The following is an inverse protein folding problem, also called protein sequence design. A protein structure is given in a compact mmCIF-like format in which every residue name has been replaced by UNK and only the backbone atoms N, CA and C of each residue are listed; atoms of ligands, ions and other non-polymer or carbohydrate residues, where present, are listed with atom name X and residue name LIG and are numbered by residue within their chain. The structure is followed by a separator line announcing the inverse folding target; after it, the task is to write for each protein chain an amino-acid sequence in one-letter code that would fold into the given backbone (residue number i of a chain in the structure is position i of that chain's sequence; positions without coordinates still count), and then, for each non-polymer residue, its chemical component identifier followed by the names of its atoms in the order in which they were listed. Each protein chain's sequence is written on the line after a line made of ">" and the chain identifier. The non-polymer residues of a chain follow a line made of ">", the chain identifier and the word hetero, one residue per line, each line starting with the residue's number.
data_IF_076780135503
#
_entry.id   IF_076780135503
#
_cell.length_a   1.000
_cell.length_b   1.000
_cell.length_c   1.000
_cell.angle_alpha   90.00
_cell.angle_beta   90.00
_cell.angle_gamma   90.00
#
_symmetry.space_group_name_H-M   'P 1'
#
loop_
_entity.id
_entity.type
_entity.pdbx_description
1 polymer ?
#
# COMPACT_ATOMS: atom_id res chain seq x y z
N UNK A 1 -64.63 -53.66 18.87
CA UNK A 1 -64.65 -54.90 19.07
C UNK A 1 -63.60 -55.91 17.85
N UNK A 2 -62.83 -56.56 18.20
CA UNK A 2 -62.25 -57.06 16.59
C UNK A 2 -62.67 -57.65 15.92
N UNK A 3 -61.68 -58.01 14.52
CA UNK A 3 -61.18 -58.68 14.44
C UNK A 3 -59.99 -58.37 13.78
N UNK A 4 -58.59 -58.79 13.43
CA UNK A 4 -57.74 -59.17 12.64
C UNK A 4 -58.05 -60.53 12.14
N UNK A 5 -57.68 -60.58 10.69
CA UNK A 5 -56.30 -62.12 10.68
C UNK A 5 -55.66 -61.75 9.51
N UNK A 6 -54.33 -62.37 9.67
CA UNK A 6 -53.87 -63.27 9.11
C UNK A 6 -52.68 -63.31 8.15
N UNK A 7 -51.57 -64.03 8.29
CA UNK A 7 -50.00 -63.52 7.43
C UNK A 7 -50.58 -64.67 6.42
N UNK A 8 -50.09 -64.55 5.02
CA UNK A 8 -49.89 -65.35 4.08
C UNK A 8 -48.20 -64.81 3.04
N UNK A 9 -47.65 -65.79 3.47
CA UNK A 9 -45.78 -65.85 3.10
C UNK A 9 -46.17 -66.86 2.14
N UNK A 10 -45.28 -65.86 0.95
CA UNK A 10 -44.98 -66.43 -0.76
C UNK A 10 -43.71 -65.99 -0.82
N UNK A 11 -43.31 -67.50 -0.65
CA UNK A 11 -41.75 -68.12 -1.14
C UNK A 11 -41.77 -67.63 -2.34
N UNK A 12 -40.68 -66.38 -2.94
CA UNK A 12 -40.10 -65.97 -4.26
C UNK A 12 -38.54 -66.10 -3.72
N UNK A 13 -38.35 -67.45 -4.45
CA UNK A 13 -36.55 -67.97 -4.94
C UNK A 13 -35.94 -66.58 -6.26
N UNK A 14 -35.18 -66.38 -5.76
CA UNK A 14 -34.39 -65.37 -6.58
C UNK A 14 -33.12 -65.99 -7.12
N UNK A 15 -33.07 -66.06 -8.51
CA UNK A 15 -31.61 -66.28 -9.08
C UNK A 15 -30.82 -65.64 -9.28
N UNK A 16 -29.80 -65.63 -8.43
CA UNK A 16 -28.89 -64.74 -8.25
C UNK A 16 -27.85 -64.83 -9.71
N UNK A 17 -28.38 -63.92 -10.83
CA UNK A 17 -27.27 -63.83 -11.94
C UNK A 17 -25.87 -62.78 -11.36
N UNK A 18 -24.62 -63.64 -11.76
CA UNK A 18 -23.42 -62.59 -11.32
C UNK A 18 -23.14 -62.31 -12.80
N UNK A 19 -23.19 -60.69 -12.76
CA UNK A 19 -22.80 -60.16 -14.01
C UNK A 19 -20.98 -59.21 -13.53
N UNK A 20 -19.96 -60.03 -13.92
CA UNK A 20 -18.54 -59.65 -14.01
C UNK A 20 -18.83 -58.31 -14.63
N UNK A 21 -18.57 -57.19 -13.45
CA UNK A 21 -18.63 -55.89 -13.81
C UNK A 21 -17.02 -56.04 -14.12
N UNK A 22 -16.27 -55.42 -15.33
CA UNK A 22 -14.97 -55.26 -15.87
C UNK A 22 -15.06 -53.59 -15.44
N UNK A 23 -13.67 -54.11 -14.61
CA UNK A 23 -13.30 -52.93 -13.37
C UNK A 23 -12.10 -51.96 -14.75
N UNK A 24 -12.78 -50.62 -15.44
CA UNK A 24 -11.78 -49.98 -15.82
C UNK A 24 -10.97 -49.64 -14.77
N UNK A 25 -9.82 -49.98 -15.05
CA UNK A 25 -8.91 -49.41 -14.56
C UNK A 25 -8.62 -47.65 -14.40
N UNK A 26 -8.96 -46.49 -13.43
CA UNK A 26 -8.67 -45.18 -13.44
C UNK A 26 -7.40 -45.11 -14.26
N UNK A 27 -7.33 -44.50 -14.90
CA UNK A 27 -5.79 -43.43 -15.57
C UNK A 27 -5.23 -42.98 -14.36
N UNK A 28 -4.11 -43.30 -14.07
CA UNK A 28 -3.39 -42.21 -12.87
C UNK A 28 -3.75 -40.66 -13.16
N UNK A 29 -4.18 -40.06 -12.15
CA UNK A 29 -3.96 -38.33 -11.84
C UNK A 29 -2.84 -38.35 -12.13
N UNK A 30 -2.25 -37.47 -13.42
CA UNK A 30 -1.01 -36.81 -13.33
C UNK A 30 -1.04 -36.03 -12.27
N UNK A 31 -0.80 -36.13 -11.15
CA UNK A 31 -0.32 -34.77 -10.44
C UNK A 31 0.43 -33.81 -10.92
N UNK A 32 -0.38 -33.03 -11.73
CA UNK A 32 0.30 -31.39 -12.74
C UNK A 32 0.72 -30.58 -11.08
N UNK A 33 2.18 -31.19 -10.68
CA UNK A 33 2.58 -30.03 -9.61
C UNK A 33 2.52 -28.40 -10.26
N UNK A 34 1.85 -27.70 -10.35
CA UNK A 34 1.79 -26.20 -10.49
C UNK A 34 3.29 -25.96 -10.32
N UNK A 35 4.37 -26.06 -10.97
CA UNK A 35 5.17 -24.98 -11.17
C UNK A 35 5.07 -23.86 -10.74
N UNK A 36 5.14 -23.30 -9.51
CA UNK A 36 5.33 -22.09 -9.45
C UNK A 36 6.46 -21.30 -10.32
N UNK A 37 5.14 -19.88 -11.44
CA UNK A 37 5.83 -19.18 -12.37
C UNK A 37 7.09 -18.88 -11.66
N UNK A 38 8.62 -18.92 -12.68
CA UNK A 38 9.19 -18.24 -12.34
C UNK A 38 9.05 -16.68 -11.90
N UNK A 39 9.73 -15.85 -11.01
CA UNK A 39 9.97 -14.44 -10.47
C UNK A 39 11.31 -14.08 -9.78
N UNK A 40 11.86 -13.94 -10.79
CA UNK A 40 13.57 -13.71 -10.19
C UNK A 40 14.02 -12.44 -9.25
N UNK A 41 13.37 -11.44 -9.87
CA UNK A 41 13.35 -10.20 -8.58
C UNK A 41 12.48 -9.89 -7.77
N UNK A 42 11.80 -10.42 -7.73
CA UNK A 42 10.09 -10.73 -6.29
C UNK A 42 9.48 -9.49 -6.63
N UNK A 43 8.69 -8.94 -7.20
CA UNK A 43 7.94 -8.18 -7.40
C UNK A 43 6.73 -8.63 -7.67
N UNK A 44 6.15 -10.04 -7.98
CA UNK A 44 5.46 -10.40 -7.74
C UNK A 44 5.10 -10.51 -9.38
N UNK A 45 5.38 -10.32 -10.45
CA UNK A 45 5.33 -10.34 -12.01
C UNK A 45 6.38 -11.19 -12.52
N UNK A 46 5.46 -12.80 -12.80
CA UNK A 46 6.47 -13.57 -13.58
C UNK A 46 6.94 -13.28 -14.76
N UNK A 47 8.65 -13.58 -14.66
CA UNK A 47 9.78 -12.86 -15.86
C UNK A 47 8.85 -13.69 -17.02
N UNK A 48 8.16 -14.61 -17.10
CA UNK A 48 7.27 -14.89 -18.50
C UNK A 48 6.76 -13.57 -18.43
N UNK A 49 5.90 -12.95 -18.48
CA UNK A 49 4.98 -11.79 -18.80
C UNK A 49 5.68 -10.86 -18.57
N UNK A 50 6.98 -10.64 -18.24
CA UNK A 50 8.20 -9.24 -18.10
C UNK A 50 8.29 -9.62 -19.59
N UNK A 51 8.63 -10.80 -20.39
CA UNK A 51 9.46 -10.77 -21.44
C UNK A 51 8.79 -11.15 -22.83
N UNK A 52 7.56 -11.74 -22.22
CA UNK A 52 7.01 -11.99 -23.64
C UNK A 52 5.54 -11.48 -23.46
N UNK A 53 5.08 -10.52 -22.62
CA UNK A 53 3.91 -9.97 -22.16
C UNK A 53 2.79 -10.84 -21.71
N UNK A 54 1.75 -10.24 -20.72
CA UNK A 54 0.47 -11.28 -20.34
C UNK A 54 -0.64 -11.16 -21.28
N UNK A 55 -0.62 -12.68 -21.57
CA UNK A 55 -1.84 -13.02 -21.82
C UNK A 55 -3.14 -13.11 -20.29
N UNK A 56 -3.80 -12.45 -20.59
CA UNK A 56 -5.36 -12.69 -19.70
C UNK A 56 -6.50 -13.66 -19.56
N UNK A 57 -6.24 -13.95 -20.80
CA UNK A 57 -7.17 -14.86 -21.16
C UNK A 57 -6.98 -16.23 -21.89
N UNK A 58 -5.51 -16.62 -22.11
CA UNK A 58 -5.31 -17.87 -22.63
C UNK A 58 -5.88 -18.59 -23.86
N UNK A 59 -5.55 -16.86 -24.89
CA UNK A 59 -6.16 -17.18 -26.05
C UNK A 59 -5.02 -17.06 -27.09
N UNK A 60 -3.69 -16.81 -26.68
CA UNK A 60 -2.52 -16.82 -27.11
C UNK A 60 -2.22 -15.46 -27.79
N UNK A 61 -3.29 -14.61 -27.35
CA UNK A 61 -2.82 -13.18 -27.65
C UNK A 61 -2.70 -12.25 -26.77
N UNK A 62 -1.12 -11.41 -26.71
CA UNK A 62 -0.79 -10.82 -25.48
C UNK A 62 -1.56 -9.23 -25.29
N UNK A 63 -2.97 -9.34 -24.04
CA UNK A 63 -3.38 -8.69 -23.64
C UNK A 63 -3.00 -7.22 -23.05
N UNK A 64 -1.75 -7.56 -22.06
CA UNK A 64 -0.92 -6.36 -21.56
C UNK A 64 0.60 -6.47 -21.90
N UNK A 65 1.09 -5.68 -23.17
CA UNK A 65 2.29 -5.85 -23.63
C UNK A 65 3.56 -5.26 -22.61
N UNK A 66 3.72 -6.03 -21.28
CA UNK A 66 5.03 -5.43 -20.19
C UNK A 66 6.05 -5.16 -20.36
N UNK A 67 7.03 -6.09 -21.46
CA UNK A 67 7.98 -5.56 -22.47
C UNK A 67 7.85 -4.22 -22.79
N UNK A 68 6.99 -3.95 -23.97
CA UNK A 68 6.66 -2.31 -24.53
C UNK A 68 6.79 -1.37 -23.01
N UNK A 69 5.93 -1.80 -21.99
CA UNK A 69 5.89 -0.87 -20.58
C UNK A 69 6.97 -0.42 -20.12
N UNK A 70 8.10 -1.58 -20.56
CA UNK A 70 9.74 -1.68 -19.84
C UNK A 70 9.72 -2.32 -19.11
N UNK A 71 8.79 -3.61 -18.22
CA UNK A 71 9.06 -4.38 -17.61
C UNK A 71 10.57 -4.80 -17.86
N UNK A 72 11.11 -5.59 -16.51
CA UNK A 72 12.41 -6.30 -16.56
C UNK A 72 12.31 -7.34 -15.78
N UNK A 73 12.30 -8.68 -15.89
CA UNK A 73 13.06 -9.81 -14.82
C UNK A 73 13.52 -9.70 -14.07
N UNK A 74 14.87 -8.74 -14.12
CA UNK A 74 15.39 -8.61 -13.01
C UNK A 74 15.42 -7.65 -12.29
N UNK A 75 14.80 -6.69 -12.06
CA UNK A 75 14.80 -5.38 -11.72
C UNK A 75 12.99 -5.10 -11.38
N UNK A 76 12.73 -5.23 -10.00
CA UNK A 76 11.63 -4.91 -9.48
C UNK A 76 10.59 -3.57 -10.53
N UNK A 77 9.48 -3.92 -10.72
CA UNK A 77 8.49 -3.09 -11.49
C UNK A 77 6.87 -2.78 -10.57
N UNK A 78 6.62 -1.64 -10.60
CA UNK A 78 5.42 -1.40 -9.95
C UNK A 78 4.57 -0.49 -11.13
N UNK A 79 3.63 -1.26 -11.32
CA UNK A 79 2.66 -0.38 -11.94
C UNK A 79 1.25 0.08 -11.28
N UNK A 80 0.82 1.47 -11.99
CA UNK A 80 0.02 2.41 -11.32
C UNK A 80 -1.35 2.67 -12.74
N UNK A 81 -2.41 2.37 -12.43
CA UNK A 81 -3.34 3.08 -13.43
C UNK A 81 -3.64 4.70 -12.92
N UNK A 82 -3.98 5.37 -13.36
CA UNK A 82 -4.56 6.93 -13.01
C UNK A 82 -5.75 7.43 -13.95
N UNK A 83 -6.94 6.96 -12.84
CA UNK A 83 -8.10 7.84 -13.89
C UNK A 83 -7.89 9.28 -12.51
N UNK A 84 -8.43 9.95 -13.21
CA UNK A 84 -8.85 11.30 -12.78
C UNK A 84 -10.02 12.15 -12.99
N UNK A 85 -10.54 13.34 -11.70
CA UNK A 85 -11.81 13.58 -12.12
C UNK A 85 -10.82 15.33 -12.83
N UNK A 86 -11.85 15.84 -13.27
CA UNK A 86 -11.52 16.93 -14.10
C UNK A 86 -10.42 17.69 -13.58
N UNK A 87 -9.70 18.67 -13.73
CA UNK A 87 -8.64 19.20 -12.92
C UNK A 87 -8.00 18.79 -11.45
N UNK A 88 -8.23 17.22 -11.68
CA UNK A 88 -7.25 16.80 -9.94
C UNK A 88 -6.10 16.07 -10.28
N UNK A 89 -6.12 15.72 -11.46
CA UNK A 89 -4.50 14.92 -11.77
C UNK A 89 -3.22 15.97 -11.50
N UNK A 90 -2.53 15.10 -11.01
CA UNK A 90 -1.53 15.66 -10.67
C UNK A 90 -0.44 16.19 -11.67
N UNK A 91 0.51 17.32 -11.48
CA UNK A 91 1.29 17.70 -12.27
C UNK A 91 2.51 16.76 -13.06
N UNK A 92 2.82 17.10 -14.59
CA UNK A 92 4.21 16.18 -14.69
C UNK A 92 5.03 16.06 -14.11
N UNK A 93 5.70 17.29 -13.32
CA UNK A 93 6.34 17.54 -12.22
C UNK A 93 6.45 16.78 -10.61
N UNK A 94 5.05 16.56 -10.13
CA UNK A 94 4.66 16.05 -9.19
C UNK A 94 4.65 13.86 -9.62
N UNK A 95 4.42 13.33 -10.80
CA UNK A 95 4.80 12.03 -11.40
C UNK A 95 6.23 12.02 -11.57
N UNK A 96 7.06 13.28 -11.91
CA UNK A 96 8.36 12.87 -12.45
C UNK A 96 9.20 12.91 -10.53
N UNK A 97 8.27 13.22 -9.53
CA UNK A 97 9.50 13.15 -8.35
C UNK A 97 8.47 11.99 -7.48
N UNK A 98 7.13 10.84 -8.12
CA UNK A 98 6.90 10.18 -7.19
C UNK A 98 8.09 8.90 -8.09
N UNK A 99 8.40 9.12 -9.54
CA UNK A 99 9.15 8.06 -9.89
C UNK A 99 10.93 7.67 -9.29
N UNK A 100 10.88 9.31 -8.65
CA UNK A 100 12.40 9.38 -8.77
C UNK A 100 12.36 8.71 -6.82
N UNK A 101 11.34 8.92 -6.23
CA UNK A 101 10.72 7.94 -5.02
C UNK A 101 11.16 6.63 -5.20
N UNK A 102 10.50 6.13 -6.06
CA UNK A 102 10.73 4.70 -6.21
C UNK A 102 12.44 3.84 -6.49
N UNK A 103 12.50 5.15 -7.72
CA UNK A 103 14.04 4.82 -8.73
C UNK A 103 14.98 4.69 -7.81
N UNK A 104 14.80 5.72 -6.79
CA UNK A 104 16.11 5.94 -5.27
C UNK A 104 16.02 4.93 -4.38
N UNK A 105 14.95 4.36 -4.37
CA UNK A 105 14.39 3.44 -3.22
C UNK A 105 16.27 2.42 -2.87
N UNK A 106 16.17 2.30 -1.55
CA UNK A 106 17.09 0.93 -1.39
C UNK A 106 17.06 -0.37 -1.60
N UNK A 107 16.57 -0.65 -2.78
CA UNK A 107 16.30 -2.17 -2.43
C UNK A 107 17.08 -2.67 -3.68
N UNK A 108 17.60 -3.62 -3.64
CA UNK A 108 18.33 -4.52 -4.41
C UNK A 108 17.59 -5.05 -5.06
N UNK A 109 18.53 -5.28 -6.68
CA UNK A 109 17.88 -5.77 -7.78
C UNK A 109 19.10 -7.44 -8.09
N UNK A 110 18.27 -8.15 -8.76
CA UNK A 110 19.03 -9.73 -9.50
C UNK A 110 20.11 -8.78 -10.29
N UNK A 111 19.98 -7.87 -11.27
CA UNK A 111 20.58 -7.08 -11.89
C UNK A 111 21.81 -6.27 -11.73
N UNK A 112 21.58 -6.26 -10.30
CA UNK A 112 23.08 -5.37 -9.62
C UNK A 112 22.79 -4.21 -9.17
N UNK A 113 21.37 -3.33 -9.74
CA UNK A 113 21.13 -2.46 -9.93
C UNK A 113 19.97 -2.30 -8.08
N UNK A 114 19.75 -1.07 -8.17
CA UNK A 114 19.19 -0.75 -6.80
C UNK A 114 17.61 0.64 -7.21
N UNK A 115 16.66 0.48 -6.66
CA UNK A 115 15.55 1.22 -6.81
C UNK A 115 14.26 0.25 -7.11
N UNK A 116 13.14 0.60 -7.46
CA UNK A 116 11.91 -0.31 -8.22
C UNK A 116 11.27 0.48 -9.68
N UNK A 117 11.38 0.72 -10.59
CA UNK A 117 10.69 1.12 -11.64
C UNK A 117 9.30 0.75 -11.69
N UNK A 118 8.79 2.52 -11.02
CA UNK A 118 7.81 2.36 -10.79
C UNK A 118 6.83 3.10 -12.33
N UNK A 119 6.02 1.97 -13.13
CA UNK A 119 5.23 2.96 -14.57
C UNK A 119 4.00 3.56 -13.88
N UNK A 120 3.68 4.50 -14.10
CA UNK A 120 2.84 5.59 -14.10
C UNK A 120 1.89 5.84 -15.30
N UNK A 121 0.60 5.28 -15.24
CA UNK A 121 -0.22 5.96 -16.45
C UNK A 121 -1.38 6.54 -15.90
N UNK A 122 -1.23 8.05 -16.75
CA UNK A 122 -2.60 8.75 -16.27
C UNK A 122 -3.01 9.07 -18.12
N UNK A 123 -3.11 7.93 -19.15
CA UNK A 123 -3.08 8.34 -20.02
C UNK A 123 -2.46 9.44 -21.28
N UNK A 124 -3.13 10.20 -22.09
CA UNK A 124 -2.69 10.87 -23.20
C UNK A 124 -2.17 12.07 -22.09
N UNK A 125 -3.11 12.36 -21.35
CA UNK A 125 -3.39 13.88 -20.82
C UNK A 125 -1.61 14.34 -20.01
N UNK A 126 -0.87 13.24 -19.70
CA UNK A 126 0.55 13.91 -19.11
C UNK A 126 1.46 13.27 -20.18
N UNK A 127 0.89 13.34 -21.30
CA UNK A 127 2.11 13.05 -22.99
C UNK A 127 2.30 11.30 -22.53
N UNK A 128 3.15 11.02 -23.76
CA UNK A 128 3.96 9.69 -24.06
C UNK A 128 4.41 9.29 -23.07
N UNK A 129 4.91 10.01 -22.10
CA UNK A 129 5.50 9.49 -20.71
C UNK A 129 4.91 8.81 -19.85
N UNK A 130 3.82 9.06 -19.85
CA UNK A 130 2.49 8.70 -18.96
C UNK A 130 1.57 7.90 -19.37
N UNK A 131 1.69 7.72 -21.00
CA UNK A 131 0.71 6.84 -21.31
C UNK A 131 0.83 5.08 -21.93
N UNK A 132 0.61 4.53 -21.47
CA UNK A 132 0.62 3.22 -21.21
C UNK A 132 -0.53 2.46 -21.82
N UNK A 133 -1.68 3.28 -21.91
CA UNK A 133 -2.64 2.91 -22.61
C UNK A 133 -3.88 2.71 -22.05
N UNK A 134 -3.95 2.96 -20.50
CA UNK A 134 -5.30 3.47 -19.50
C UNK A 134 -5.04 5.03 -19.12
N UNK A 135 -5.84 5.06 -17.75
CA UNK A 135 -5.63 6.27 -17.27
C UNK A 135 -6.60 7.18 -17.89
N UNK A 136 -7.82 7.75 -17.52
CA UNK A 136 -9.09 8.19 -17.61
C UNK A 136 -9.42 9.57 -17.24
N UNK A 137 -9.79 10.48 -17.89
CA UNK A 137 -10.97 11.75 -17.33
C UNK A 137 -12.16 11.10 -16.82
N UNK A 138 -12.58 11.03 -15.81
CA UNK A 138 -13.71 10.72 -15.24
C UNK A 138 -14.65 11.37 -14.77
N UNK A 139 -16.21 11.67 -14.91
CA UNK A 139 -16.67 12.52 -14.55
C UNK A 139 -16.53 13.23 -13.03
N UNK A 140 -16.52 14.40 -12.70
CA UNK A 140 -16.14 15.04 -11.46
C UNK A 140 -17.62 14.88 -10.68
N UNK A 141 -16.87 14.50 -9.31
CA UNK A 141 -18.04 14.30 -8.37
C UNK A 141 -17.10 15.07 -6.93
N UNK A 142 -17.46 15.62 -6.35
CA UNK A 142 -16.90 16.47 -5.29
C UNK A 142 -16.88 15.68 -4.00
N UNK A 143 -17.98 14.66 -4.31
CA UNK A 143 -17.92 13.90 -2.81
C UNK A 143 -18.18 12.28 -3.25
N UNK A 144 -17.36 11.71 -3.01
CA UNK A 144 -17.32 10.05 -3.27
C UNK A 144 -18.04 9.40 -2.17
N UNK A 145 -19.00 9.02 -2.41
CA UNK A 145 -20.22 8.85 -1.18
C UNK A 145 -21.35 7.81 -1.49
N UNK A 146 -20.46 6.87 -1.49
CA UNK A 146 -19.81 6.30 -0.67
C UNK A 146 -18.59 5.20 -1.47
N UNK A 147 -17.42 6.32 -0.63
CA UNK A 147 -15.96 5.85 -1.52
C UNK A 147 -15.59 4.70 -2.27
N UNK A 148 -15.93 3.85 -1.20
CA UNK A 148 -15.99 2.38 -1.76
C UNK A 148 -16.39 1.91 -2.83
N UNK A 149 -17.98 2.57 -2.73
CA UNK A 149 -18.76 2.30 -4.41
C UNK A 149 -18.54 2.89 -5.02
N UNK A 150 -18.61 3.89 -5.08
CA UNK A 150 -18.25 4.88 -6.24
C UNK A 150 -16.59 4.65 -6.95
N UNK A 151 -15.92 4.29 -6.33
CA UNK A 151 -14.18 3.94 -7.06
C UNK A 151 -14.19 3.06 -7.42
N UNK A 152 -15.02 1.91 -6.88
CA UNK A 152 -15.15 0.43 -7.69
C UNK A 152 -16.17 1.14 -8.90
N UNK A 153 -16.87 1.36 -9.00
CA UNK A 153 -17.89 2.00 -9.86
C UNK A 153 -16.61 2.44 -11.17
N UNK A 154 -16.26 3.10 -11.17
CA UNK A 154 -15.29 3.63 -11.70
C UNK A 154 -14.53 2.89 -12.21
N UNK A 155 -13.24 2.26 -11.48
CA UNK A 155 -12.63 1.39 -11.46
C UNK A 155 -13.36 -0.14 -12.50
N UNK A 156 -14.22 -0.29 -12.47
CA UNK A 156 -15.37 -1.20 -13.41
C UNK A 156 -15.66 -1.12 -14.49
N UNK A 157 -15.49 0.69 -14.81
CA UNK A 157 -16.35 0.51 -16.45
C UNK A 157 -14.80 1.86 -16.87
N UNK A 158 -13.65 1.61 -16.48
CA UNK A 158 -12.42 2.59 -16.92
C UNK A 158 -11.46 1.48 -17.10
N UNK A 159 -11.14 0.77 -16.10
CA UNK A 159 -10.24 -0.07 -15.82
C UNK A 159 -10.14 -1.63 -16.30
N UNK A 160 -9.36 -1.74 -17.43
CA UNK A 160 -9.35 -3.11 -18.17
C UNK A 160 -9.10 -4.33 -17.24
N UNK A 161 -9.86 -5.32 -17.59
CA UNK A 161 -10.29 -6.62 -17.05
C UNK A 161 -8.52 -7.49 -17.20
N UNK A 162 -8.05 -6.86 -18.32
CA UNK A 162 -6.63 -7.77 -18.76
C UNK A 162 -5.64 -7.01 -17.58
N UNK A 163 -5.86 -5.91 -17.09
CA UNK A 163 -4.78 -4.90 -16.33
C UNK A 163 -4.62 -4.90 -14.62
N UNK A 164 -5.30 -6.09 -14.63
CA UNK A 164 -5.60 -6.17 -13.20
C UNK A 164 -5.03 -7.32 -12.13
N UNK A 165 -4.46 -8.13 -12.85
CA UNK A 165 -3.22 -8.84 -12.45
C UNK A 165 -1.83 -7.77 -12.40
N UNK A 166 -1.77 -7.28 -12.95
CA UNK A 166 -0.41 -6.22 -13.27
C UNK A 166 -0.76 -5.21 -12.09
N UNK A 167 -1.60 -4.19 -12.51
CA UNK A 167 -1.91 -2.50 -12.28
C UNK A 167 -2.42 -2.20 -11.10
N UNK A 168 -1.86 -1.65 -10.43
CA UNK A 168 -2.56 -1.03 -9.11
C UNK A 168 -3.84 0.17 -9.67
N UNK A 169 -5.02 0.31 -9.05
CA UNK A 169 -5.51 1.06 -9.63
C UNK A 169 -5.52 2.56 -8.39
N UNK A 170 -5.52 3.83 -8.97
CA UNK A 170 -5.91 4.98 -8.10
C UNK A 170 -6.80 5.93 -9.09
N UNK A 171 -7.64 6.59 -8.51
CA UNK A 171 -8.46 8.12 -8.80
C UNK A 171 -7.74 9.23 -7.96
N UNK A 172 -7.91 10.14 -9.01
CA UNK A 172 -7.13 11.63 -8.40
C UNK A 172 -8.69 12.18 -7.96
N UNK A 173 -9.29 12.41 -7.19
CA UNK A 173 -10.60 13.13 -6.96
C UNK A 173 -10.71 14.32 -5.96
N UNK A 174 -11.96 14.32 -5.31
CA UNK A 174 -11.90 15.53 -4.95
C UNK A 174 -11.88 15.59 -3.24
N UNK A 175 -13.26 15.19 -2.45
CA UNK A 175 -12.89 14.45 -1.42
C UNK A 175 -13.62 13.14 -1.07
N UNK A 176 -13.82 12.64 0.05
CA UNK A 176 -14.77 11.36 0.09
C UNK A 176 -15.44 11.32 1.62
N UNK A 177 -16.36 10.18 1.61
CA UNK A 177 -17.47 10.21 2.34
C UNK A 177 -18.24 11.31 3.45
N UNK A 178 -18.07 12.47 2.76
CA UNK A 178 -17.98 13.99 3.57
C UNK A 178 -17.38 14.29 4.66
N UNK A 179 -16.10 14.03 4.01
CA UNK A 179 -14.62 14.17 4.97
C UNK A 179 -13.60 14.85 4.25
N UNK A 180 -12.89 15.30 4.97
CA UNK A 180 -11.63 16.22 4.55
C UNK A 180 -9.96 15.46 4.49
N UNK A 181 -10.18 13.93 4.50
CA UNK A 181 -8.98 13.43 4.51
C UNK A 181 -8.27 13.48 3.03
N UNK A 182 -7.02 13.31 2.99
CA UNK A 182 -5.98 13.81 2.03
C UNK A 182 -6.21 12.33 0.79
N UNK A 183 -6.52 11.42 1.41
CA UNK A 183 -6.37 9.82 0.93
C UNK A 183 -7.49 8.91 1.38
N UNK A 184 -7.42 7.89 0.76
CA UNK A 184 -7.74 6.41 1.21
C UNK A 184 -6.96 5.45 0.30
N UNK A 185 -7.01 4.23 0.89
CA UNK A 185 -6.38 2.89 0.83
C UNK A 185 -7.75 1.86 1.13
N UNK A 186 -8.11 1.58 0.64
CA UNK A 186 -9.40 0.59 0.52
C UNK A 186 -9.12 -0.84 1.78
N UNK A 187 -8.06 -1.27 1.58
CA UNK A 187 -7.35 -2.07 2.51
C UNK A 187 -5.51 -2.15 2.70
N UNK A 188 -5.87 -2.90 3.66
CA UNK A 188 -4.08 -2.91 3.63
C UNK A 188 -3.60 -4.55 3.93
N UNK A 189 -2.74 -5.13 2.65
CA UNK A 189 -2.37 -4.77 1.32
C UNK A 189 -3.52 -4.59 0.46
N UNK A 190 -3.84 -4.01 -0.70
CA UNK A 190 -4.85 -3.81 -1.45
C UNK A 190 -4.03 -3.51 -2.95
N UNK A 191 -4.96 -3.29 -4.27
CA UNK A 191 -5.09 -2.83 -5.46
C UNK A 191 -5.75 -1.66 -6.11
N UNK A 192 -6.49 -0.83 -4.80
CA UNK A 192 -6.67 0.45 -5.24
C UNK A 192 -6.95 1.22 -4.07
N UNK A 193 -6.19 2.69 -4.41
CA UNK A 193 -6.48 3.52 -3.60
C UNK A 193 -6.71 5.37 -4.11
N UNK A 194 -7.25 6.01 -3.30
CA UNK A 194 -8.18 7.11 -4.19
C UNK A 194 -6.93 8.52 -3.11
N UNK A 195 -6.30 9.31 -4.08
CA UNK A 195 -5.97 11.16 -3.52
C UNK A 195 -7.25 11.89 -3.96
N UNK A 196 -7.37 12.46 -2.07
CA UNK A 196 -8.64 13.60 -2.54
C UNK A 196 -7.85 14.67 -1.92
N UNK A 197 -7.72 15.54 -2.28
CA UNK A 197 -6.76 16.95 -1.77
C UNK A 197 -7.91 18.29 -2.74
N UNK A 198 -8.93 17.93 -2.84
CA UNK A 198 -9.08 18.81 -3.32
C UNK A 198 -10.15 19.63 -3.17
N UNK A 199 -10.95 20.84 -3.87
CA UNK A 199 -11.27 22.07 -3.60
C UNK A 199 -12.47 22.02 -2.27
N UNK A 200 -13.14 20.99 -2.33
CA UNK A 200 -14.78 21.04 -1.44
C UNK A 200 -14.00 21.54 0.21
N UNK A 201 -12.65 20.61 0.06
CA UNK A 201 -12.09 20.59 1.41
C UNK A 201 -11.01 21.87 1.22
N UNK A 202 -11.07 22.54 0.63
CA UNK A 202 -9.93 23.83 0.60
C UNK A 202 -8.43 23.41 0.32
N UNK A 203 -8.34 22.14 0.58
CA UNK A 203 -6.72 21.42 -0.06
C UNK A 203 -6.31 22.33 -0.90
N UNK A 204 -4.79 23.05 -0.70
CA UNK A 204 -4.27 23.89 -1.43
C UNK A 204 -3.13 22.78 -2.11
N UNK A 205 -4.03 22.06 -2.91
CA UNK A 205 -2.90 20.77 -3.87
C UNK A 205 -1.93 21.50 -4.29
N UNK A 206 -0.56 20.95 -3.70
CA UNK A 206 0.68 21.33 -4.16
C UNK A 206 1.24 20.02 -5.30
N UNK A 207 2.28 20.01 -5.80
CA UNK A 207 2.88 19.06 -5.89
C UNK A 207 3.51 18.25 -4.60
N UNK A 208 4.08 18.83 -3.59
CA UNK A 208 4.28 18.72 -2.38
C UNK A 208 3.25 17.71 -1.79
N UNK A 209 2.21 17.91 -1.54
CA UNK A 209 0.69 17.29 -1.21
C UNK A 209 0.30 16.16 -1.86
N UNK A 210 0.46 16.22 -3.19
CA UNK A 210 0.20 15.01 -4.58
C UNK A 210 1.00 14.20 -4.13
N UNK A 211 1.99 14.16 -4.22
CA UNK A 211 3.69 13.33 -4.15
C UNK A 211 3.48 12.72 -2.68
N UNK A 212 3.16 13.03 -1.39
CA UNK A 212 3.36 12.93 -0.17
C UNK A 212 2.07 11.85 -0.01
N UNK A 213 0.27 12.44 -0.18
CA UNK A 213 -0.25 11.70 -0.38
C UNK A 213 -0.25 10.16 -1.24
N UNK A 214 -0.11 10.29 -2.86
CA UNK A 214 0.18 9.39 -3.84
C UNK A 214 1.24 8.16 -2.63
N UNK A 215 2.47 8.54 -2.74
CA UNK A 215 3.05 7.66 -1.68
C UNK A 215 2.86 6.66 -0.87
N UNK A 216 2.23 7.82 0.23
CA UNK A 216 1.40 6.93 1.44
C UNK A 216 0.30 6.04 1.30
N UNK A 217 -0.73 6.57 0.28
CA UNK A 217 -1.81 5.35 -0.10
C UNK A 217 -1.24 4.08 -0.76
N UNK A 218 -0.76 4.73 -1.27
CA UNK A 218 0.48 3.47 -2.21
C UNK A 218 0.92 2.57 -1.11
N UNK A 219 1.60 2.71 -0.23
CA UNK A 219 2.53 2.69 0.72
C UNK A 219 1.20 1.68 1.92
N UNK A 220 0.07 1.77 1.72
CA UNK A 220 -1.07 0.73 2.49
C UNK A 220 -1.29 -0.23 1.14
N UNK A 221 -1.09 0.30 -0.16
CA UNK A 221 -1.34 -1.02 -1.30
C UNK A 221 -0.41 -1.88 -0.89
N UNK A 222 0.55 -1.35 -0.49
CA UNK A 222 1.94 -1.86 -0.54
C UNK A 222 2.21 -2.79 0.75
N UNK A 223 1.55 -2.78 2.17
CA UNK A 223 0.89 -3.34 2.89
C UNK A 223 1.88 -2.41 4.32
N UNK A 224 1.88 -1.37 4.06
CA UNK A 224 1.93 -0.43 5.27
C UNK A 224 1.49 0.24 5.91
N UNK A 225 1.35 0.51 7.35
CA UNK A 225 0.90 0.73 8.20
C UNK A 225 1.51 2.46 8.23
N UNK A 226 0.11 3.01 9.30
CA UNK A 226 0.71 4.52 9.96
C UNK A 226 2.30 4.53 10.92
N UNK A 227 2.33 3.33 11.75
CA UNK A 227 3.66 2.92 12.54
C UNK A 227 4.34 2.18 11.52
N UNK A 228 3.96 1.71 10.62
CA UNK A 228 4.85 0.79 9.81
C UNK A 228 3.82 -0.48 10.07
N UNK A 229 5.24 -1.61 10.68
CA UNK A 229 4.27 -3.27 11.08
C UNK A 229 2.99 -2.80 11.83
N UNK A 230 2.60 -1.51 12.87
CA UNK A 230 1.54 -1.27 13.01
C UNK A 230 0.80 -0.02 12.96
N UNK A 231 -0.31 0.47 13.78
CA UNK A 231 -0.97 1.28 13.16
C UNK A 231 -1.12 2.77 14.18
N UNK A 232 0.30 2.85 15.04
CA UNK A 232 0.18 3.87 16.21
C UNK A 232 1.30 4.96 15.36
N UNK A 233 0.31 6.03 15.12
CA UNK A 233 0.50 7.17 14.22
C UNK A 233 1.81 8.28 15.17
N UNK A 234 2.38 9.24 14.02
CA UNK A 234 3.04 10.12 14.86
C UNK A 234 4.19 9.67 15.54
N UNK A 235 4.82 8.40 15.73
CA UNK A 235 6.16 8.39 15.95
C UNK A 235 7.34 8.73 15.03
N UNK A 236 8.17 9.14 16.15
CA UNK A 236 9.23 10.42 16.17
C UNK A 236 10.51 9.46 15.10
N UNK A 237 10.77 8.60 15.92
CA UNK A 237 11.36 7.11 15.63
C UNK A 237 11.16 6.62 14.17
N UNK A 238 10.23 6.70 13.36
CA UNK A 238 9.23 6.17 12.19
C UNK A 238 9.37 7.37 10.96
N UNK A 239 10.85 7.31 10.60
CA UNK A 239 10.91 8.44 9.49
C UNK A 239 10.45 7.68 8.10
N UNK A 240 8.99 8.18 7.90
CA UNK A 240 8.60 7.69 6.60
C UNK A 240 7.50 8.50 6.31
N UNK A 241 6.96 8.82 4.92
CA UNK A 241 5.70 9.58 4.77
C UNK A 241 4.19 8.79 4.84
N UNK A 242 4.39 7.34 5.79
CA UNK A 242 2.96 6.61 6.13
C UNK A 242 3.17 7.62 7.44
N UNK A 243 3.97 8.09 8.34
CA UNK A 243 3.78 8.61 9.33
C UNK A 243 3.21 10.16 9.01
N UNK A 244 1.35 10.43 9.34
CA UNK A 244 1.37 11.79 9.50
C UNK A 244 2.07 12.95 9.58
N UNK A 245 3.15 12.83 10.88
CA UNK A 245 4.06 14.04 10.75
C UNK A 245 4.99 14.26 10.02
N UNK A 246 5.18 13.26 8.77
CA UNK A 246 6.02 13.63 7.40
C UNK A 246 5.07 13.30 6.41
N UNK A 247 4.03 13.03 6.35
CA UNK A 247 2.89 12.59 4.92
C UNK A 247 3.06 13.72 4.04
N UNK A 248 2.78 15.08 4.36
CA UNK A 248 2.82 16.04 3.60
C UNK A 248 3.68 17.02 3.60
N UNK A 249 4.71 16.90 4.16
CA UNK A 249 6.06 17.83 4.21
C UNK A 249 7.06 17.40 3.85
N UNK A 250 6.99 16.00 3.92
CA UNK A 250 8.30 15.03 3.47
C UNK A 250 9.63 14.94 4.60
N UNK A 251 10.15 14.03 5.14
CA UNK A 251 10.72 13.66 6.09
C UNK A 251 12.25 14.73 5.67
N UNK A 252 12.40 15.54 6.85
CA UNK A 252 13.76 16.70 6.68
C UNK A 252 14.45 15.91 6.91
N UNK A 253 15.79 15.65 6.05
CA UNK A 253 17.00 15.75 6.41
C UNK A 253 17.89 16.40 7.64
N UNK A 254 18.88 15.86 7.33
CA UNK A 254 19.95 16.80 8.40
C UNK A 254 20.73 17.70 7.54
N UNK A 255 20.65 17.82 6.11
CA UNK A 255 21.59 18.78 5.40
C UNK A 255 19.93 19.57 5.12
N UNK A 256 18.75 19.74 5.66
CA UNK A 256 18.04 20.83 4.87
C UNK A 256 17.35 20.11 4.26
N UNK A 257 17.40 18.97 3.12
CA UNK A 257 16.64 18.66 2.14
C UNK A 257 15.67 17.94 2.91
N UNK A 258 14.43 17.07 2.16
CA UNK A 258 13.55 16.50 1.84
C UNK A 258 13.43 15.11 0.81
N UNK A 259 12.66 14.25 2.47
CA UNK A 259 13.03 13.02 1.83
C UNK A 259 11.27 12.20 1.41
N UNK A 260 10.75 11.94 0.10
CA UNK A 260 9.34 11.59 0.38
C UNK A 260 9.14 10.44 -0.08
N UNK A 261 10.13 9.53 0.63
CA UNK A 261 9.38 8.04 0.41
C UNK A 261 9.85 7.65 1.95
N UNK A 262 9.40 6.21 1.59
CA UNK A 262 9.54 4.81 3.16
C UNK A 262 10.24 5.14 3.77
N UNK A 263 10.55 5.01 5.27
CA UNK A 263 11.85 4.54 6.03
C UNK A 263 11.96 3.30 5.36
N UNK A 264 13.75 4.00 4.95
CA UNK A 264 15.02 3.02 5.04
C UNK A 264 15.71 2.71 5.95
N UNK A 265 15.18 3.04 7.34
CA UNK A 265 16.11 2.90 8.46
C UNK A 265 14.80 2.30 9.38
N UNK A 266 15.76 1.85 10.47
CA UNK A 266 14.62 1.61 11.62
C UNK A 266 15.89 2.08 13.15
N UNK A 267 15.33 3.20 13.69
CA UNK A 267 15.55 3.68 14.73
C UNK A 267 15.38 2.77 15.75
N UNK A 268 16.21 3.14 17.27
CA UNK A 268 15.79 2.69 18.08
C UNK A 268 14.28 3.20 18.65
N UNK A 269 14.03 1.83 19.06
CA UNK A 269 13.02 1.72 19.90
C UNK A 269 13.02 2.76 20.98
N UNK A 270 11.78 3.59 21.41
CA UNK A 270 11.38 4.62 22.04
C UNK A 270 10.49 4.21 23.13
N UNK A 271 11.13 4.16 24.70
CA UNK A 271 10.06 3.66 25.47
C UNK A 271 9.48 4.67 26.79
N UNK A 272 8.11 5.40 25.90
CA UNK A 272 7.33 6.40 26.35
C UNK A 272 7.38 6.40 28.21
N UNK A 273 7.13 5.62 28.59
CA UNK A 273 7.27 5.25 30.07
C UNK A 273 8.67 5.76 31.00
N UNK A 274 9.79 5.74 30.14
CA UNK A 274 11.16 6.41 30.25
C UNK A 274 12.12 6.49 29.17
N UNK A 275 11.60 7.52 28.19
CA UNK A 275 12.32 7.97 27.23
C UNK A 275 13.47 8.75 27.74
N UNK A 276 14.61 8.25 26.85
CA UNK A 276 16.40 8.74 27.15
C UNK A 276 16.83 10.07 26.12
N UNK A 277 16.27 11.01 26.47
CA UNK A 277 16.37 11.94 25.65
C UNK A 277 18.17 12.31 25.46
N UNK A 278 19.20 12.04 26.37
CA UNK A 278 20.03 11.95 25.92
C UNK A 278 20.60 11.10 24.98
N UNK A 279 19.86 10.06 24.06
CA UNK A 279 20.47 9.11 22.81
C UNK A 279 19.67 9.73 21.65
N UNK A 280 18.98 10.49 21.88
CA UNK A 280 17.85 11.05 20.73
C UNK A 280 17.35 9.70 19.86
N UNK A 281 17.36 9.81 18.07
CA UNK A 281 17.12 8.68 17.97
C UNK A 281 18.63 7.67 17.55
N UNK A 282 19.27 7.54 18.41
CA UNK A 282 20.40 7.09 18.07
C UNK A 282 21.47 7.43 16.92
N UNK A 283 22.43 6.31 16.71
CA UNK A 283 23.32 6.65 15.04
C UNK A 283 22.27 6.74 14.04
N UNK A 284 21.45 5.76 13.83
CA UNK A 284 20.52 6.10 12.37
C UNK A 284 19.63 7.29 12.48
N UNK A 285 19.43 7.90 13.45
CA UNK A 285 19.06 9.16 13.58
C UNK A 285 19.65 10.20 12.72
N UNK A 286 20.80 10.11 12.37
CA UNK A 286 22.63 11.27 11.98
C UNK A 286 21.87 11.79 11.03
N UNK A 287 21.09 11.08 9.88
CA UNK A 287 20.95 11.43 8.48
C UNK A 287 19.58 12.39 8.25
N UNK A 288 18.72 12.69 9.34
CA UNK A 288 17.61 13.08 9.56
C UNK A 288 17.13 14.25 11.05
N UNK A 289 15.97 14.98 10.80
CA UNK A 289 15.21 15.15 11.36
C UNK A 289 14.03 14.83 11.72
N UNK A 290 13.63 15.10 13.24
CA UNK A 290 12.34 14.34 13.44
C UNK A 290 11.53 15.22 14.06
N UNK A 291 10.53 15.05 14.65
CA UNK A 291 9.05 15.48 15.14
C UNK A 291 8.83 15.21 15.97
N UNK A 292 8.01 15.40 17.26
CA UNK A 292 7.21 14.93 18.48
C UNK A 292 5.95 16.11 19.20
N UNK A 293 5.21 15.44 19.48
CA UNK A 293 4.06 16.04 20.21
C UNK A 293 4.98 16.28 21.85
N UNK A 294 4.66 17.44 22.10
CA UNK A 294 4.62 17.87 23.64
C UNK A 294 3.46 18.33 24.30
N UNK A 295 3.26 18.53 25.82
CA UNK A 295 1.86 18.00 26.64
C UNK A 295 1.16 19.75 26.42
N UNK A 296 1.43 20.29 25.82
CA UNK A 296 1.06 21.57 25.14
C UNK A 296 0.49 21.40 23.91
N UNK A 297 0.27 20.26 23.21
CA UNK A 297 -0.57 19.64 22.09
C UNK A 297 0.30 20.13 21.04
N UNK A 298 1.45 21.18 20.96
CA UNK A 298 1.88 21.90 19.86
C UNK A 298 3.17 20.56 19.49
N UNK A 299 3.47 20.32 18.36
CA UNK A 299 4.38 20.02 17.40
C UNK A 299 5.90 20.31 17.96
N UNK A 300 6.67 20.04 18.04
CA UNK A 300 8.16 20.41 17.81
C UNK A 300 9.05 19.54 16.64
N UNK A 301 10.00 20.00 16.02
CA UNK A 301 11.07 19.81 15.04
C UNK A 301 12.39 19.77 15.68
N UNK A 302 13.11 18.87 15.84
CA UNK A 302 14.58 19.17 15.91
C UNK A 302 15.30 19.65 15.10
N UNK A 303 16.34 20.81 15.62
CA UNK A 303 17.29 22.14 14.95
C UNK A 303 18.15 21.28 13.87
N UNK A 304 18.57 20.16 14.26
CA UNK A 304 20.26 19.39 13.75
C UNK A 304 19.54 17.77 13.56
N UNK A 305 20.35 16.83 13.47
CA UNK A 305 20.65 15.50 13.38
C UNK A 305 19.90 15.11 14.83
N UNK A 306 18.89 14.02 14.47
CA UNK A 306 18.25 13.21 15.24
C UNK A 306 18.98 12.62 16.08
N UNK A 307 20.19 12.43 16.02
CA UNK A 307 21.17 11.48 16.79
C UNK A 307 21.44 12.40 18.23
N UNK A 308 21.13 13.69 18.11
CA UNK A 308 21.56 14.77 19.36
C UNK A 308 20.56 14.37 20.39
N UNK A 309 21.00 14.81 21.37
CA UNK A 309 20.03 14.96 22.75
C UNK A 309 18.25 15.61 22.29
N UNK A 310 17.48 14.77 22.73
CA UNK A 310 15.76 15.84 22.07
C UNK A 310 15.27 15.73 23.59
N UNK A 311 14.88 17.19 23.90
CA UNK A 311 13.65 17.28 24.47
C UNK A 311 12.62 16.76 25.02
N UNK A 312 12.07 15.11 24.99
CA UNK A 312 10.96 14.62 24.52
C UNK A 312 9.55 15.14 25.56
N UNK A 313 10.11 15.82 26.86
CA UNK A 313 8.71 15.97 27.47
C UNK A 313 8.66 17.26 27.25
N UNK A 314 9.39 18.37 26.98
CA UNK A 314 9.34 19.39 26.58
C UNK A 314 9.36 20.21 27.82
N UNK A 315 10.27 20.33 28.92
CA UNK A 315 10.37 21.12 30.14
C UNK A 315 11.37 21.45 29.58
N UNK A 316 12.10 21.85 28.57
CA UNK A 316 13.32 22.87 28.31
C UNK A 316 14.79 22.43 28.70
N UNK A 317 15.00 21.08 29.00
CA UNK A 317 16.16 20.23 29.24
C UNK A 317 16.50 19.59 28.06
N UNK A 318 17.74 18.26 28.45
CA UNK A 318 17.96 17.25 27.49
C UNK A 318 18.70 16.41 28.30
N UNK A 319 18.43 16.45 29.55
CA UNK A 319 19.38 15.59 30.31
C UNK A 319 18.34 14.19 30.77
N UNK A 320 17.23 14.16 30.72
CA UNK A 320 15.63 13.25 31.36
C UNK A 320 16.07 11.38 31.06
N UNK A 321 16.12 10.50 31.69
CA UNK A 321 16.20 9.41 30.97
C UNK A 321 15.24 7.90 31.87
N UNK A 322 14.27 8.78 32.92
CA UNK A 322 12.91 8.17 33.38
C UNK A 322 11.69 8.84 33.57
N UNK A 323 11.58 10.48 32.95
CA UNK A 323 10.68 11.28 33.20
C UNK A 323 9.65 10.59 31.96
N UNK A 324 8.62 10.14 32.35
CA UNK A 324 7.53 9.51 31.13
C UNK A 324 6.97 11.09 30.49
N UNK A 325 7.02 10.66 29.03
CA UNK A 325 6.17 11.19 28.05
C UNK A 325 5.68 10.68 26.88
N UNK A 326 4.17 11.51 26.77
CA UNK A 326 3.17 11.12 25.26
C UNK A 326 3.85 11.83 24.50
N UNK A 327 4.65 11.22 23.57
CA UNK A 327 5.36 11.40 22.66
C UNK A 327 4.85 11.85 21.20
N UNK A 328 4.16 10.73 20.97
CA UNK A 328 3.24 10.57 19.74
C UNK A 328 2.19 11.41 20.18
N UNK A 329 1.24 11.50 21.00
CA UNK A 329 0.12 12.23 21.60
C UNK A 329 -1.30 11.73 21.75
N UNK A 330 -0.94 10.39 21.43
CA UNK A 330 -2.21 9.29 21.31
C UNK A 330 -2.79 9.18 22.74
N UNK A 331 -2.24 9.82 24.38
CA UNK A 331 -2.56 9.96 25.05
C UNK A 331 -2.16 8.35 25.95
N UNK A 332 -1.54 8.20 25.72
CA UNK A 332 -0.17 6.31 26.29
C UNK A 332 0.99 6.35 26.32
N UNK A 333 1.61 5.79 27.06
CA UNK A 333 2.78 6.04 27.14
C UNK A 333 2.95 4.00 26.67
N UNK A 334 3.44 4.26 25.54
CA UNK A 334 3.82 2.48 24.81
C UNK A 334 5.70 2.49 24.91
N UNK A 335 5.78 1.61 24.10
CA UNK A 335 7.10 1.34 23.32
C UNK A 335 6.77 1.79 21.47
N UNK A 336 7.35 3.16 21.29
CA UNK A 336 7.36 3.01 19.71
C UNK A 336 8.08 2.37 19.24
N UNK A 337 8.26 1.54 18.04
CA UNK A 337 8.79 0.65 17.44
C UNK A 337 8.65 0.55 15.93
N UNK A 338 10.00 1.46 14.99
CA UNK A 338 9.81 1.74 13.89
C UNK A 338 10.15 0.26 12.82
N UNK A 339 10.19 0.56 11.46
CA UNK A 339 9.94 -0.25 10.97
C UNK A 339 11.12 0.60 9.50
N UNK A 340 12.08 -0.35 9.01
CA UNK A 340 12.27 -0.17 7.56
C UNK A 340 11.55 -0.74 7.21
N UNK A 341 10.57 0.01 6.31
CA UNK A 341 9.57 0.01 5.06
C UNK A 341 10.16 -0.69 3.65
N UNK A 342 11.00 -0.05 2.87
CA UNK A 342 11.47 -0.61 1.81
C UNK A 342 11.52 -1.98 1.93
N UNK A 343 12.25 -2.77 2.97
CA UNK A 343 12.72 -4.47 3.05
C UNK A 343 10.92 -5.00 3.38
N UNK A 344 10.30 -4.70 4.02
CA UNK A 344 8.88 -4.93 4.36
C UNK A 344 7.53 -4.93 3.25
N UNK A 345 8.04 -3.84 1.76
CA UNK A 345 7.23 -3.85 0.95
C UNK A 345 6.43 -5.24 0.74
N UNK A 346 5.45 -5.37 0.58
CA UNK A 346 4.52 -6.48 -0.22
C UNK A 346 4.16 -5.98 -1.24
N UNK A 347 4.35 -6.71 -2.57
CA UNK A 347 4.18 -6.45 -3.66
C UNK A 347 2.81 -7.76 -4.01
N UNK A 348 2.19 -7.24 -4.23
CA UNK A 348 0.95 -8.31 -5.21
C UNK A 348 -0.17 -7.91 -4.26
N UNK A 349 -0.34 -6.87 -3.68
CA UNK A 349 -1.23 -6.41 -2.63
C UNK A 349 -2.96 -6.17 -3.67
N UNK A 350 -3.57 -7.27 -3.27
CA UNK A 350 -4.89 -7.14 -4.35
C UNK A 350 -4.60 -8.54 -5.71
N UNK A 351 -4.81 -8.04 -6.79
CA UNK A 351 -4.25 -9.18 -7.93
C UNK A 351 -3.59 -9.35 -8.43
N UNK A 352 -2.39 -7.93 -7.91
CA UNK A 352 -1.08 -8.27 -8.84
C UNK A 352 -0.03 -9.55 -8.24
N UNK A 353 0.51 -9.83 -9.39
CA UNK A 353 0.92 -11.40 -9.55
C UNK A 353 0.40 -12.46 -8.38
N UNK A 354 -0.97 -12.52 -8.43
CA UNK A 354 -1.54 -13.65 -8.18
C UNK A 354 -0.96 -14.31 -6.84
N UNK A 355 -0.51 -13.85 -5.89
CA UNK A 355 0.04 -14.52 -5.02
C UNK A 355 -0.52 -15.39 -4.06
N UNK A 356 -0.29 -16.63 -3.69
CA UNK A 356 -0.87 -18.17 -3.35
C UNK A 356 -1.12 -17.59 -1.89
N UNK A 357 -0.40 -16.59 -0.95
CA UNK A 357 -0.81 -16.88 0.20
C UNK A 357 -1.84 -15.88 1.04
N UNK A 358 -2.81 -16.33 1.44
CA UNK A 358 -3.84 -15.65 2.10
C UNK A 358 -3.05 -14.89 3.50
N UNK A 359 -3.22 -13.20 2.71
CA UNK A 359 -2.75 -12.18 3.61
C UNK A 359 -4.05 -11.94 4.34
N UNK A 360 -3.61 -11.41 5.99
CA UNK A 360 -4.76 -10.90 6.58
C UNK A 360 -4.98 -9.42 6.30
N UNK A 361 -6.14 -8.66 5.91
CA UNK A 361 -6.35 -7.63 5.24
C UNK A 361 -6.90 -6.89 6.74
N UNK A 362 -6.14 -6.03 6.57
CA UNK A 362 -6.69 -4.76 7.59
C UNK A 362 -8.00 -3.82 6.93
N UNK A 363 -9.05 -4.03 7.50
CA UNK A 363 -10.39 -3.41 6.86
C UNK A 363 -10.03 -1.50 6.25
N UNK A 364 -10.53 -1.07 5.67
CA UNK A 364 -10.16 0.29 5.55
C UNK A 364 -10.76 1.18 6.78
N UNK A 365 -12.21 0.74 7.13
CA UNK A 365 -13.08 1.11 7.98
C UNK A 365 -11.69 1.12 9.45
N UNK A 366 -10.80 0.74 9.82
CA UNK A 366 -9.97 0.39 11.16
C UNK A 366 -8.78 1.77 10.56
N UNK A 367 -8.84 2.17 9.38
CA UNK A 367 -7.70 2.98 8.47
C UNK A 367 -8.32 4.76 8.99
N UNK A 368 -8.12 5.78 9.58
CA UNK A 368 -8.25 6.86 9.82
C UNK A 368 -7.28 7.72 9.17
N UNK A 369 -7.45 8.21 8.01
CA UNK A 369 -6.51 8.88 7.09
C UNK A 369 -6.92 10.48 7.80
N UNK A 370 -5.47 11.20 7.30
CA UNK A 370 -5.04 12.47 7.58
C UNK A 370 -6.28 13.63 6.98
N UNK A 371 -6.45 14.13 8.21
CA UNK A 371 -7.57 15.02 7.47
C UNK A 371 -6.83 16.29 7.33
N UNK A 372 -7.58 17.46 6.71
CA UNK A 372 -6.98 18.57 5.80
C UNK A 372 -6.69 19.94 7.35
N UNK A 373 -7.69 19.78 8.89
CA UNK A 373 -7.61 20.43 9.58
C UNK A 373 -6.44 19.62 10.38
N UNK A 374 -5.72 18.38 10.64
CA UNK A 374 -4.79 18.11 11.39
C UNK A 374 -3.67 18.35 10.33
N UNK A 375 -3.74 18.47 9.01
CA UNK A 375 -2.38 18.62 8.76
C UNK A 375 -2.26 20.54 8.57
N UNK A 376 -3.46 21.08 8.81
CA UNK A 376 -2.76 22.64 9.41
C UNK A 376 -2.49 22.33 10.71
N UNK A 377 -3.05 21.43 11.80
CA UNK A 377 -2.03 21.75 12.50
C UNK A 377 -0.43 21.20 12.99
N UNK A 378 -0.14 20.60 12.03
CA UNK A 378 1.25 19.82 12.14
C UNK A 378 1.88 20.88 11.47
N UNK A 379 1.50 22.19 11.01
CA UNK A 379 2.34 23.38 10.79
C UNK A 379 2.27 24.70 10.84
#
# INVERSE_FOLDING_TARGET
>A
MRPRPALFAVLTSLAVAALAGSHAAAAPVTDTTVVAATDTDGDSLPDAWETNGYDANGDGVVDVDLPAMGANPKKKDLFVEMDYMSGRLASTAALDRIVQVFSTAPVSNPDGSTGITIHLDAGAARGTKYDLGGGNEVAYDDDLNPSATQTNALKAANFATARKAVFHYMLWGDSYDGGCSSGQAFNIPNDTFIVTVGQKCNWNATDDTNVGTFVHELGHNLGLQHGGADGLNYKPNYLSVMNYSFQLGGVLKSDGTKYWGYSNVQPTSINEARPDETAGLGSLGAGYRTSWKCPDGKTRTTTGAANQPIDWNCDGDTSDTTTAADINGDKTTSVLIAQNNWANLVFGGGAVGGGTEPRTKTPASELRELTHEEALALH
#
